data_IF_249797355338
#
_entry.id   IF_249797355338
#
_cell.length_a   1.000
_cell.length_b   1.000
_cell.length_c   1.000
_cell.angle_alpha   90.00
_cell.angle_beta   90.00
_cell.angle_gamma   90.00
#
_symmetry.space_group_name_H-M   'P 1'
#
loop_
_entity.id
_entity.type
_entity.pdbx_description
1 polymer ?
#
# COMPACT_ATOMS: atom_id res chain seq x y z
N UNK A 1 27.87 -8.62 -2.92
CA UNK A 1 27.58 -8.74 -1.52
C UNK A 1 26.83 -9.40 -0.86
N UNK A 2 27.40 -10.02 0.28
CA UNK A 2 26.37 -11.03 1.02
C UNK A 2 25.51 -10.37 1.83
N UNK A 3 24.60 -10.54 1.09
CA UNK A 3 23.46 -9.77 2.35
C UNK A 3 23.32 -10.18 3.83
N UNK A 4 23.69 -9.47 4.92
CA UNK A 4 24.10 -9.13 6.01
C UNK A 4 22.22 -9.70 6.93
N UNK A 5 21.75 -10.82 6.09
CA UNK A 5 20.02 -10.96 6.50
C UNK A 5 19.81 -11.67 5.47
N UNK A 6 18.53 -12.39 6.21
CA UNK A 6 17.79 -13.09 4.85
C UNK A 6 16.38 -13.32 5.46
N UNK A 7 15.45 -13.63 4.39
CA UNK A 7 14.36 -13.86 4.81
C UNK A 7 13.89 -14.96 5.20
N UNK A 8 12.79 -15.62 6.15
CA UNK A 8 12.27 -16.47 6.77
C UNK A 8 11.34 -16.68 7.27
N UNK A 9 10.30 -17.94 7.01
CA UNK A 9 9.06 -18.06 7.61
C UNK A 9 9.26 -18.13 9.19
N UNK A 10 8.60 -17.25 10.06
CA UNK A 10 8.15 -16.71 11.06
C UNK A 10 7.47 -17.93 11.72
N UNK A 11 7.39 -18.04 13.46
CA UNK A 11 7.34 -18.84 13.87
C UNK A 11 5.63 -18.42 14.57
N UNK A 12 5.24 -17.68 14.23
CA UNK A 12 3.86 -16.51 14.69
C UNK A 12 3.09 -16.42 13.28
N UNK A 13 3.59 -16.67 11.63
CA UNK A 13 2.76 -16.48 10.84
C UNK A 13 3.12 -15.36 9.38
N UNK A 14 3.57 -15.80 8.53
CA UNK A 14 3.71 -14.53 7.44
C UNK A 14 5.59 -14.92 7.29
N UNK A 15 6.01 -14.25 7.00
CA UNK A 15 7.73 -13.86 6.88
C UNK A 15 8.43 -12.89 7.28
N UNK A 16 9.82 -13.18 7.87
CA UNK A 16 10.17 -11.70 8.28
C UNK A 16 11.96 -11.85 7.80
N UNK A 17 12.65 -10.84 8.03
CA UNK A 17 13.86 -10.63 7.65
C UNK A 17 14.81 -10.77 9.11
N UNK A 18 15.58 -11.96 9.06
CA UNK A 18 16.46 -11.94 9.95
C UNK A 18 18.06 -11.69 9.85
N UNK A 19 18.93 -11.44 10.34
CA UNK A 19 20.18 -10.84 10.26
C UNK A 19 21.22 -12.41 10.24
N UNK A 20 22.27 -12.63 9.77
CA UNK A 20 23.02 -13.81 9.38
C UNK A 20 24.03 -13.56 9.92
N UNK A 21 24.43 -12.12 10.62
CA UNK A 21 25.94 -12.07 11.26
C UNK A 21 25.18 -10.61 12.50
N UNK A 22 26.59 -10.35 13.16
CA UNK A 22 26.53 -9.41 13.93
C UNK A 22 26.12 -7.96 12.77
N UNK A 23 25.43 -6.93 12.93
CA UNK A 23 25.54 -5.58 12.30
C UNK A 23 25.09 -4.59 13.44
N UNK A 24 25.97 -3.60 13.07
CA UNK A 24 26.17 -2.40 13.73
C UNK A 24 25.31 -1.45 13.63
N UNK A 25 25.07 -0.49 14.48
CA UNK A 25 24.40 0.52 15.04
C UNK A 25 24.38 1.26 13.40
N UNK A 26 23.66 1.88 12.52
CA UNK A 26 22.89 3.33 11.92
C UNK A 26 23.44 2.56 10.35
N UNK A 27 23.50 1.16 10.42
CA UNK A 27 24.18 0.06 9.00
C UNK A 27 22.76 0.39 8.11
N UNK A 28 23.15 0.47 6.67
CA UNK A 28 22.17 1.18 5.87
C UNK A 28 21.84 -0.49 5.44
N UNK A 29 20.93 -0.78 5.76
CA UNK A 29 20.23 -2.87 5.28
C UNK A 29 20.19 -2.77 4.00
N UNK A 30 19.06 -1.96 3.21
CA UNK A 30 18.28 -1.75 2.14
C UNK A 30 17.72 -0.47 1.26
N UNK A 31 17.89 -0.01 0.46
CA UNK A 31 17.46 0.51 -0.25
C UNK A 31 16.38 0.34 -1.37
N UNK A 32 15.09 0.59 -1.00
CA UNK A 32 13.93 0.41 -2.01
C UNK A 32 13.83 1.40 -2.49
N UNK A 33 14.54 1.44 -4.10
CA UNK A 33 14.99 3.19 -4.98
C UNK A 33 13.21 3.24 -5.60
N UNK A 34 12.32 2.29 -6.05
CA UNK A 34 11.34 2.52 -6.58
C UNK A 34 10.30 1.59 -5.82
N UNK A 35 9.05 2.36 -5.86
CA UNK A 35 7.94 1.53 -5.13
C UNK A 35 7.26 0.54 -6.58
N UNK A 36 6.86 -0.57 -6.49
CA UNK A 36 6.17 -1.41 -7.55
C UNK A 36 5.01 -0.65 -7.86
N UNK A 37 3.96 -0.05 -6.90
CA UNK A 37 3.07 0.63 -7.10
C UNK A 37 2.57 2.05 -6.30
N UNK A 38 1.99 3.23 -6.77
CA UNK A 38 1.68 3.99 -6.22
C UNK A 38 0.80 4.99 -6.73
N UNK A 39 0.31 5.59 -5.41
CA UNK A 39 -0.85 7.01 -5.95
C UNK A 39 -0.29 8.21 -5.38
N UNK A 40 -0.40 9.25 -5.54
CA UNK A 40 -0.73 10.19 -5.28
C UNK A 40 -1.91 10.59 -5.05
N UNK A 41 -2.54 10.88 -3.91
CA UNK A 41 -4.22 11.56 -3.61
C UNK A 41 -4.48 12.71 -4.64
N UNK A 42 -5.88 12.66 -5.29
CA UNK A 42 -6.08 13.82 -6.21
C UNK A 42 -5.93 14.85 -5.69
N UNK A 43 -6.04 15.42 -4.62
CA UNK A 43 -5.86 17.39 -3.67
C UNK A 43 -4.03 17.31 -4.06
N UNK A 44 -3.60 16.45 -3.88
CA UNK A 44 -2.16 16.57 -4.09
C UNK A 44 -1.41 16.17 -5.08
N UNK A 45 -1.55 16.24 -6.11
CA UNK A 45 -0.97 16.29 -7.28
C UNK A 45 0.25 17.27 -7.74
N UNK A 46 -1.02 18.71 -7.65
CA UNK A 46 -0.56 19.57 -8.19
C UNK A 46 1.07 20.05 -6.73
N UNK A 47 1.18 19.35 -5.86
CA UNK A 47 2.06 19.83 -4.37
C UNK A 47 3.02 18.49 -4.45
N UNK A 48 2.34 17.66 -5.03
CA UNK A 48 3.48 16.37 -4.75
C UNK A 48 4.21 15.94 -6.16
N UNK A 49 5.21 16.02 -6.06
CA UNK A 49 6.22 15.76 -7.68
C UNK A 49 6.37 14.10 -8.22
N UNK A 50 5.53 13.53 -8.90
CA UNK A 50 5.70 12.36 -9.33
C UNK A 50 5.94 11.53 -9.77
N UNK A 51 7.38 11.82 -9.92
CA UNK A 51 8.78 11.13 -10.18
C UNK A 51 9.20 10.79 -8.28
N UNK A 52 9.86 12.02 -7.81
CA UNK A 52 10.40 11.93 -6.54
C UNK A 52 9.68 12.09 -5.14
N UNK A 53 8.45 12.55 -5.23
CA UNK A 53 7.48 12.37 -3.93
C UNK A 53 7.84 13.62 -3.30
N UNK A 54 9.10 14.73 -3.60
CA UNK A 54 9.10 16.15 -3.12
C UNK A 54 7.73 16.77 -2.86
N UNK A 55 7.44 17.34 -1.71
CA UNK A 55 6.27 17.79 -1.26
C UNK A 55 6.66 19.36 -1.55
N UNK A 56 6.11 20.56 -2.42
CA UNK A 56 6.10 21.89 -2.66
C UNK A 56 6.22 22.36 -1.65
N UNK A 57 5.15 22.64 -0.17
CA UNK A 57 5.74 23.12 1.21
C UNK A 57 6.90 23.26 1.76
N UNK A 58 7.40 22.06 1.96
CA UNK A 58 8.49 21.07 2.48
C UNK A 58 9.81 22.97 1.99
N UNK A 59 9.64 23.23 0.47
CA UNK A 59 10.88 24.08 -0.28
C UNK A 59 9.75 25.41 0.04
N UNK A 60 8.90 25.67 0.69
CA UNK A 60 7.93 26.80 0.54
C UNK A 60 7.42 27.38 -0.79
N UNK A 61 7.08 26.04 -1.39
CA UNK A 61 5.91 26.52 -2.63
C UNK A 61 4.58 25.96 -2.21
N UNK A 62 3.41 26.64 -3.06
CA UNK A 62 2.51 26.25 -2.77
C UNK A 62 2.09 24.61 -3.72
N UNK A 63 2.52 24.43 -4.99
CA UNK A 63 2.51 23.95 -5.85
C UNK A 63 3.76 23.72 -6.92
N UNK A 64 4.05 22.58 -7.61
CA UNK A 64 4.93 22.65 -8.79
C UNK A 64 4.40 23.20 -9.93
N UNK A 65 4.93 23.65 -10.68
CA UNK A 65 4.42 23.97 -11.95
C UNK A 65 5.29 23.65 -13.33
N UNK A 66 6.78 22.84 -13.28
CA UNK A 66 6.85 21.72 -14.20
C UNK A 66 5.76 20.53 -14.40
N UNK A 67 5.38 20.37 -15.91
CA UNK A 67 4.50 19.82 -16.20
C UNK A 67 4.56 18.77 -17.51
N UNK A 68 4.17 17.39 -18.02
CA UNK A 68 4.23 17.29 -19.34
C UNK A 68 3.49 17.94 -19.95
N UNK A 69 3.45 18.09 -20.87
CA UNK A 69 2.19 18.45 -22.11
C UNK A 69 1.97 17.25 -22.87
N UNK A 70 0.55 18.07 -23.31
CA UNK A 70 -0.35 17.04 -23.55
C UNK A 70 -0.65 15.74 -22.87
N UNK A 71 -1.77 14.98 -23.53
CA UNK A 71 -2.83 14.26 -22.45
C UNK A 71 -1.95 13.10 -21.69
N UNK A 72 -0.66 12.52 -22.53
CA UNK A 72 0.15 11.47 -21.36
C UNK A 72 0.84 12.67 -20.60
N UNK A 73 0.48 13.83 -20.22
CA UNK A 73 0.71 14.17 -18.84
C UNK A 73 -0.36 14.97 -18.12
N UNK A 74 -1.30 14.39 -18.19
CA UNK A 74 -2.69 14.69 -17.53
C UNK A 74 -2.35 14.48 -16.00
N UNK A 75 -2.54 15.19 -15.35
CA UNK A 75 -2.88 15.09 -13.78
C UNK A 75 -1.36 14.74 -13.02
N UNK A 76 -0.22 15.12 -13.59
CA UNK A 76 0.89 14.72 -13.09
C UNK A 76 2.05 15.99 -13.09
N UNK A 77 2.90 16.61 -11.73
CA UNK A 77 3.75 17.66 -11.85
C UNK A 77 4.95 17.01 -11.07
N UNK A 78 5.98 17.94 -11.39
CA UNK A 78 7.20 18.04 -11.24
C UNK A 78 7.86 19.28 -10.19
N UNK A 79 8.76 18.73 -9.44
CA UNK A 79 9.57 20.02 -8.72
C UNK A 79 10.43 20.24 -10.05
N UNK A 80 11.08 19.65 -11.06
CA UNK A 80 11.91 19.89 -12.01
C UNK A 80 12.12 19.31 -12.65
N UNK A 81 12.59 19.92 -14.22
CA UNK A 81 12.69 18.76 -15.48
C UNK A 81 13.28 17.61 -15.76
N UNK A 82 14.01 17.28 -14.43
CA UNK A 82 14.82 16.06 -14.85
C UNK A 82 14.17 15.11 -13.98
N UNK A 83 13.19 15.58 -13.12
CA UNK A 83 12.20 14.42 -12.73
C UNK A 83 10.82 14.41 -13.54
N UNK A 84 10.68 15.25 -14.40
CA UNK A 84 9.72 15.19 -15.42
C UNK A 84 10.08 13.88 -16.64
N UNK A 85 11.24 14.08 -16.73
CA UNK A 85 12.27 13.44 -17.64
C UNK A 85 12.27 11.83 -17.70
N UNK A 86 12.71 12.16 -16.54
CA UNK A 86 13.15 10.54 -15.25
C UNK A 86 11.82 9.86 -15.57
N UNK A 87 10.34 10.75 -14.92
CA UNK A 87 9.41 9.55 -14.75
C UNK A 87 8.80 9.07 -16.14
N UNK A 88 9.27 10.26 -17.57
CA UNK A 88 8.76 9.83 -19.03
C UNK A 88 9.73 8.56 -19.09
N UNK A 89 10.98 8.17 -18.92
CA UNK A 89 11.39 7.29 -19.25
C UNK A 89 11.48 5.95 -18.15
N UNK A 90 10.74 6.06 -17.07
CA UNK A 90 11.21 4.92 -16.24
C UNK A 90 9.45 4.57 -15.87
N UNK A 91 8.16 5.50 -15.69
CA UNK A 91 7.12 5.35 -15.09
C UNK A 91 6.00 5.68 -16.40
N UNK A 92 6.40 6.71 -17.47
CA UNK A 92 5.00 6.97 -18.30
C UNK A 92 5.90 6.34 -19.67
N UNK A 93 6.73 5.22 -19.21
CA UNK A 93 7.26 3.89 -21.10
C UNK A 93 5.94 4.30 -21.99
N UNK A 94 6.51 4.74 -23.36
CA UNK A 94 5.69 4.81 -24.45
C UNK A 94 4.15 5.94 -23.97
N UNK A 95 4.21 6.47 -22.98
CA UNK A 95 2.95 7.23 -22.94
C UNK A 95 2.12 6.71 -21.77
N UNK A 96 1.79 5.49 -21.34
CA UNK A 96 0.99 4.85 -21.37
C UNK A 96 0.20 5.28 -19.47
N UNK A 97 1.27 5.32 -18.62
CA UNK A 97 0.44 5.52 -17.50
C UNK A 97 -0.27 6.87 -17.41
N UNK A 98 0.09 8.19 -17.96
CA UNK A 98 -0.62 9.52 -18.57
C UNK A 98 -1.63 9.25 -19.45
N UNK A 99 -1.72 8.29 -20.14
CA UNK A 99 -2.59 8.28 -21.21
C UNK A 99 -4.12 7.37 -20.17
N UNK A 100 -3.32 6.03 -19.44
CA UNK A 100 -4.25 5.78 -18.04
C UNK A 100 -4.69 6.70 -17.40
N UNK A 101 -3.97 7.83 -16.76
CA UNK A 101 -4.17 8.45 -15.86
C UNK A 101 -5.33 9.52 -16.66
N UNK A 102 -5.36 9.97 -18.00
CA UNK A 102 -6.29 10.59 -18.57
C UNK A 102 -7.62 10.09 -18.98
N UNK A 103 -7.76 9.07 -18.91
CA UNK A 103 -9.15 7.87 -19.06
C UNK A 103 -9.63 7.85 -17.89
N UNK A 104 -8.87 8.15 -16.39
CA UNK A 104 -9.40 7.70 -15.52
C UNK A 104 -10.26 9.30 -15.49
N UNK A 105 -9.37 10.08 -15.12
CA UNK A 105 -10.05 11.76 -15.12
C UNK A 105 -11.03 11.61 -16.16
N UNK A 106 -11.01 11.42 -17.56
CA UNK A 106 -12.20 11.56 -18.03
C UNK A 106 -13.11 10.70 -17.90
N UNK A 107 -13.16 9.75 -17.11
CA UNK A 107 -14.40 8.58 -16.77
C UNK A 107 -14.79 9.41 -15.46
N UNK A 108 -14.14 9.65 -14.92
CA UNK A 108 -14.75 10.40 -13.33
C UNK A 108 -15.19 11.56 -13.10
N UNK A 109 -14.62 12.65 -14.88
CA UNK A 109 -15.42 13.44 -14.90
C UNK A 109 -17.27 13.43 -15.45
N UNK A 110 -17.33 12.45 -16.33
CA UNK A 110 -18.32 12.05 -16.66
C UNK A 110 -19.76 10.80 -15.70
N UNK A 111 -18.55 10.31 -14.24
CA UNK A 111 -19.58 10.37 -13.64
C UNK A 111 -21.08 11.39 -13.02
N UNK A 112 -22.06 10.85 -13.35
CA UNK A 112 -23.16 11.63 -12.47
C UNK A 112 -23.09 11.01 -10.87
N UNK A 113 -23.38 12.16 -10.26
CA UNK A 113 -23.61 12.01 -8.67
C UNK A 113 -24.34 10.69 -8.57
N UNK A 114 -24.17 9.83 -7.47
CA UNK A 114 -24.82 8.76 -7.44
C UNK A 114 -26.38 8.92 -6.96
N UNK A 115 -27.26 8.47 -7.46
CA UNK A 115 -28.72 8.12 -6.38
C UNK A 115 -28.61 6.85 -6.04
N UNK A 116 -27.50 6.44 -5.12
CA UNK A 116 -27.01 5.31 -4.73
C UNK A 116 -26.45 4.74 -5.90
N UNK A 117 -25.40 4.20 -5.76
CA UNK A 117 -24.63 3.09 -6.68
C UNK A 117 -25.56 1.84 -6.07
N UNK A 118 -26.10 0.94 -6.81
CA UNK A 118 -26.82 -0.63 -6.67
C UNK A 118 -25.45 -1.10 -5.99
N UNK A 119 -25.37 -1.06 -4.29
CA UNK A 119 -24.37 -2.18 -3.77
C UNK A 119 -25.13 -3.35 -4.36
N UNK A 120 -24.69 -4.20 -5.16
CA UNK A 120 -25.43 -5.52 -5.33
C UNK A 120 -26.08 -6.13 -3.47
N UNK A 121 -27.56 -6.45 -3.39
CA UNK A 121 -28.21 -6.35 -2.31
C UNK A 121 -28.08 -7.14 -1.30
N UNK A 122 -26.95 -8.78 -1.96
CA UNK A 122 -26.46 -9.35 -0.58
C UNK A 122 -25.15 -8.78 -0.15
N UNK A 123 -24.56 -7.74 -0.58
CA UNK A 123 -23.50 -7.17 0.06
C UNK A 123 -23.62 -6.30 1.72
N UNK A 124 -24.91 -5.37 1.38
CA UNK A 124 -25.83 -4.63 2.54
C UNK A 124 -26.25 -5.50 3.42
N UNK A 125 -26.08 -6.66 3.74
CA UNK A 125 -26.66 -7.65 4.53
C UNK A 125 -25.58 -8.56 5.08
N UNK A 126 -24.24 -8.48 4.67
CA UNK A 126 -23.02 -9.45 4.56
C UNK A 126 -22.25 -9.48 6.29
N UNK A 127 -22.60 -9.85 7.32
CA UNK A 127 -22.01 -9.96 8.59
C UNK A 127 -20.31 -10.48 8.42
N UNK A 128 -19.60 -10.00 9.65
CA UNK A 128 -18.21 -10.80 9.19
C UNK A 128 -18.11 -11.95 9.23
N UNK A 129 -18.70 -12.70 9.70
CA UNK A 129 -19.28 -14.58 9.87
C UNK A 129 -19.72 -14.80 8.62
N UNK A 130 -20.31 -14.12 7.78
CA UNK A 130 -20.67 -14.75 6.34
C UNK A 130 -19.84 -14.75 5.60
N UNK A 131 -18.33 -14.27 5.80
CA UNK A 131 -17.17 -13.68 4.78
C UNK A 131 -16.58 -15.15 4.97
N UNK A 132 -16.94 -16.16 4.11
CA UNK A 132 -15.84 -17.45 3.51
C UNK A 132 -15.29 -17.33 2.40
N UNK A 133 -14.17 -17.68 2.19
CA UNK A 133 -13.31 -17.92 1.01
C UNK A 133 -14.50 -18.17 -0.14
N UNK A 134 -15.53 -19.19 0.11
CA UNK A 134 -16.28 -19.61 -1.14
C UNK A 134 -17.13 -18.64 -1.40
N UNK A 135 -17.57 -17.62 -0.30
CA UNK A 135 -18.66 -16.39 -0.67
C UNK A 135 -18.05 -15.10 -1.54
N UNK A 136 -16.57 -14.87 -1.32
CA UNK A 136 -15.53 -14.12 -1.79
C UNK A 136 -15.69 -14.35 -2.93
N UNK A 137 -14.93 -15.52 -3.42
CA UNK A 137 -14.81 -16.04 -4.49
C UNK A 137 -16.19 -16.21 -5.53
N UNK A 138 -16.96 -15.93 -5.03
CA UNK A 138 -18.82 -16.42 -5.41
C UNK A 138 -18.60 -14.74 -6.07
N UNK A 139 -18.29 -13.35 -5.14
CA UNK A 139 -18.51 -12.13 -5.66
C UNK A 139 -18.15 -11.59 -6.64
N UNK A 140 -16.22 -12.25 -6.57
CA UNK A 140 -15.22 -11.70 -7.63
C UNK A 140 -16.20 -12.59 -8.85
N UNK A 141 -15.98 -13.78 -9.36
CA UNK A 141 -17.23 -14.67 -10.35
C UNK A 141 -18.45 -13.66 -10.27
N UNK A 142 -19.15 -12.86 -9.77
CA UNK A 142 -20.32 -12.11 -10.05
C UNK A 142 -19.94 -10.91 -10.54
N UNK A 143 -18.74 -10.10 -10.08
CA UNK A 143 -18.47 -9.17 -10.94
C UNK A 143 -17.70 -9.02 -12.18
N UNK A 144 -16.89 -9.91 -12.11
CA UNK A 144 -16.49 -10.68 -13.65
C UNK A 144 -17.98 -10.54 -14.68
N UNK A 145 -18.77 -11.64 -14.45
CA UNK A 145 -19.59 -11.82 -15.40
C UNK A 145 -20.93 -10.31 -15.41
N UNK A 146 -20.50 -9.43 -14.60
CA UNK A 146 -21.79 -8.27 -14.59
C UNK A 146 -20.88 -7.07 -15.49
N UNK A 147 -19.36 -6.96 -15.30
CA UNK A 147 -18.44 -6.28 -16.15
C UNK A 147 -17.94 -6.52 -17.44
N UNK A 148 -18.31 -7.99 -17.82
CA UNK A 148 -17.60 -8.63 -19.22
C UNK A 148 -19.20 -7.84 -20.33
N UNK A 149 -20.10 -7.87 -19.84
CA UNK A 149 -20.69 -7.10 -20.67
C UNK A 149 -21.00 -5.55 -21.14
N UNK A 150 -20.71 -5.82 -22.46
CA UNK A 150 -21.03 -4.25 -23.42
C UNK A 150 -21.61 -2.91 -22.66
N UNK A 151 -22.92 -3.90 -22.59
CA UNK A 151 -24.04 -2.40 -21.97
C UNK A 151 -24.14 -2.48 -20.53
N UNK A 152 -23.15 -2.90 -19.77
CA UNK A 152 -23.21 -2.50 -18.00
C UNK A 152 -22.39 -1.36 -17.91
N UNK A 153 -23.02 -0.21 -17.39
CA UNK A 153 -22.40 1.23 -17.16
C UNK A 153 -20.97 1.34 -16.52
N UNK A 154 -20.46 2.22 -16.81
CA UNK A 154 -19.25 2.61 -15.84
C UNK A 154 -19.28 2.45 -14.10
N UNK A 155 -19.42 1.95 -13.35
CA UNK A 155 -19.49 2.25 -11.68
C UNK A 155 -19.18 3.61 -11.17
N UNK A 156 -19.89 3.85 -10.21
CA UNK A 156 -19.96 5.51 -9.94
C UNK A 156 -18.50 4.87 -8.88
N UNK A 157 -17.31 6.03 -8.42
CA UNK A 157 -16.69 5.66 -7.65
C UNK A 157 -16.30 7.10 -6.70
N UNK A 158 -16.32 6.85 -5.41
CA UNK A 158 -15.78 8.20 -4.53
C UNK A 158 -14.04 8.46 -4.92
N UNK A 159 -13.80 9.33 -4.06
CA UNK A 159 -12.22 10.00 -4.06
C UNK A 159 -11.39 8.79 -3.97
N UNK A 160 -11.54 7.51 -2.56
CA UNK A 160 -10.94 7.13 -2.14
C UNK A 160 -10.49 6.38 -3.77
N UNK A 161 -11.68 5.16 -4.11
CA UNK A 161 -11.85 4.09 -4.74
C UNK A 161 -11.33 4.37 -6.51
N UNK A 162 -11.32 6.07 -6.41
CA UNK A 162 -10.57 6.66 -7.84
C UNK A 162 -9.07 6.44 -7.66
N UNK A 163 -9.01 6.74 -6.00
CA UNK A 163 -7.41 6.62 -5.85
C UNK A 163 -6.41 5.12 -5.50
N UNK A 164 -7.44 4.31 -5.20
CA UNK A 164 -7.27 2.94 -5.50
C UNK A 164 -7.22 2.48 -6.85
N UNK A 165 -7.97 3.10 -7.79
CA UNK A 165 -7.84 2.85 -9.23
C UNK A 165 -6.89 2.95 -9.69
N UNK A 166 -6.34 4.23 -9.28
CA UNK A 166 -4.82 4.47 -10.23
C UNK A 166 -3.67 4.08 -9.70
N UNK A 167 -3.95 3.45 -8.27
CA UNK A 167 -2.78 2.53 -7.63
C UNK A 167 -2.49 1.01 -8.51
N UNK A 168 -4.10 0.55 -8.67
CA UNK A 168 -3.87 -0.68 -9.59
C UNK A 168 -3.91 -0.84 -11.07
N UNK A 169 -4.33 0.89 -11.67
CA UNK A 169 -3.05 1.13 -12.86
C UNK A 169 -1.86 1.17 -13.08
N UNK A 170 -1.27 1.99 -11.53
CA UNK A 170 0.01 1.75 -11.79
C UNK A 170 0.87 0.75 -11.72
N UNK A 171 0.80 -0.64 -10.94
CA UNK A 171 0.95 -1.97 -11.08
C UNK A 171 0.81 -2.81 -12.24
N UNK A 172 -0.38 -2.40 -12.82
CA UNK A 172 -0.73 -2.99 -14.37
C UNK A 172 0.16 -2.57 -15.44
N UNK A 173 0.11 -1.10 -15.21
CA UNK A 173 1.26 -0.77 -16.44
C UNK A 173 2.51 -0.96 -15.97
N UNK A 174 3.08 -1.15 -14.62
CA UNK A 174 4.74 -1.71 -14.47
C UNK A 174 4.63 -3.02 -14.91
N UNK A 175 3.82 -4.11 -14.73
CA UNK A 175 3.29 -5.43 -14.59
C UNK A 175 3.11 -5.70 -16.32
N UNK A 176 2.65 -4.62 -17.47
CA UNK A 176 3.01 -4.78 -18.82
C UNK A 176 4.30 -4.62 -19.46
N UNK A 177 5.08 -3.27 -18.96
CA UNK A 177 6.38 -3.75 -18.79
C UNK A 177 7.14 -4.42 -18.68
N UNK A 178 7.31 -5.19 -17.56
CA UNK A 178 7.45 -6.64 -17.64
C UNK A 178 7.31 -7.81 -18.31
N UNK A 179 6.27 -7.69 -19.08
CA UNK A 179 5.53 -8.64 -20.14
C UNK A 179 6.24 -8.26 -21.20
N UNK A 180 6.81 -7.01 -21.85
CA UNK A 180 6.89 -6.55 -23.43
C UNK A 180 8.13 -6.44 -23.19
N UNK A 181 9.00 -5.84 -22.35
CA UNK A 181 10.28 -5.56 -22.14
C UNK A 181 11.57 -6.36 -21.51
N UNK A 182 12.39 -7.00 -21.86
CA UNK A 182 13.15 -7.73 -21.60
C UNK A 182 13.89 -6.88 -20.72
N UNK A 183 13.52 -6.79 -19.21
CA UNK A 183 14.53 -6.04 -18.69
C UNK A 183 16.17 -6.65 -18.08
N UNK A 184 17.24 -5.78 -18.15
CA UNK A 184 18.17 -6.08 -17.76
C UNK A 184 18.29 -6.50 -16.18
N UNK A 185 18.48 -7.30 -15.55
CA UNK A 185 18.58 -7.30 -14.34
C UNK A 185 18.46 -6.31 -13.15
N UNK A 186 17.37 -6.87 -12.46
CA UNK A 186 17.61 -6.68 -11.01
C UNK A 186 16.96 -5.87 -10.25
N UNK A 187 15.40 -5.34 -10.69
CA UNK A 187 14.46 -4.61 -10.03
C UNK A 187 13.02 -5.06 -9.75
N UNK A 188 12.68 -5.36 -8.90
CA UNK A 188 11.18 -5.96 -8.66
C UNK A 188 10.14 -6.65 -9.82
N UNK A 189 9.68 -7.76 -9.56
CA UNK A 189 9.07 -8.36 -10.44
C UNK A 189 7.64 -8.87 -9.78
N UNK A 190 6.70 -8.35 -10.95
CA UNK A 190 5.39 -9.59 -10.25
C UNK A 190 5.61 -10.78 -9.46
N UNK A 191 6.39 -11.61 -9.86
CA UNK A 191 6.22 -12.95 -8.48
C UNK A 191 6.69 -12.59 -7.37
N UNK A 192 7.79 -11.43 -7.19
CA UNK A 192 8.04 -10.70 -5.96
C UNK A 192 7.03 -10.33 -4.85
N UNK A 193 6.03 -9.75 -5.80
CA UNK A 193 4.92 -8.79 -5.63
C UNK A 193 3.99 -9.86 -4.69
N UNK A 194 3.85 -11.11 -5.70
CA UNK A 194 2.89 -12.12 -5.73
C UNK A 194 2.97 -12.84 -4.35
N UNK A 195 4.25 -12.52 -3.53
CA UNK A 195 4.83 -13.26 -2.76
C UNK A 195 4.51 -12.74 -1.13
N UNK A 196 4.11 -11.25 -1.75
CA UNK A 196 3.65 -10.24 -0.53
C UNK A 196 2.53 -10.68 0.23
N UNK A 197 2.31 -10.43 1.38
CA UNK A 197 1.65 -10.98 2.66
C UNK A 197 -0.19 -10.36 1.99
N UNK A 198 -0.97 -11.36 1.69
CA UNK A 198 -2.25 -11.10 1.33
C UNK A 198 -3.34 -11.40 2.22
N UNK A 199 -3.76 -10.07 2.81
CA UNK A 199 -4.71 -10.25 3.88
C UNK A 199 -6.02 -10.03 3.27
N UNK A 200 -6.30 -9.84 1.88
CA UNK A 200 -7.73 -10.05 1.72
C UNK A 200 -8.94 -10.20 2.73
N UNK A 201 -8.89 -11.48 2.77
CA UNK A 201 -10.32 -12.31 3.21
C UNK A 201 -10.37 -11.62 4.72
N UNK A 202 -9.01 -11.66 5.79
CA UNK A 202 -9.10 -11.02 7.04
C UNK A 202 -9.34 -9.15 6.50
N UNK A 203 -9.05 -8.80 5.74
CA UNK A 203 -9.87 -7.58 5.56
C UNK A 203 -11.12 -7.10 5.26
N UNK A 204 -11.63 -7.91 4.48
CA UNK A 204 -12.85 -7.94 4.08
C UNK A 204 -13.63 -8.24 5.21
N UNK A 205 -13.19 -9.71 6.39
CA UNK A 205 -13.87 -9.84 7.09
C UNK A 205 -14.08 -8.69 8.30
N UNK A 206 -13.24 -7.99 8.54
CA UNK A 206 -12.98 -6.79 9.38
C UNK A 206 -13.98 -5.78 8.91
N UNK A 207 -14.14 -5.30 7.79
CA UNK A 207 -14.50 -4.46 6.90
C UNK A 207 -15.31 -4.79 5.27
N UNK A 208 -17.07 -5.65 5.46
CA UNK A 208 -17.58 -6.22 4.53
C UNK A 208 -17.62 -5.16 3.45
N UNK A 209 -17.85 -3.97 3.55
CA UNK A 209 -18.13 -2.71 2.88
C UNK A 209 -17.44 -3.00 1.56
N UNK A 210 -15.82 -3.33 2.27
CA UNK A 210 -14.71 -3.06 1.21
C UNK A 210 -14.96 -3.87 -0.09
N UNK A 211 -15.64 -4.95 0.21
CA UNK A 211 -15.63 -6.06 -1.10
C UNK A 211 -16.76 -5.89 -1.93
N UNK A 212 -17.79 -4.76 -2.13
CA UNK A 212 -18.20 -3.77 -3.24
C UNK A 212 -17.64 -2.71 -3.69
N UNK A 213 -16.79 -2.35 -2.66
CA UNK A 213 -15.50 -1.29 -3.30
C UNK A 213 -14.83 -1.58 -4.51
N UNK A 214 -13.93 -2.85 -4.24
CA UNK A 214 -13.05 -3.80 -4.73
C UNK A 214 -14.06 -4.07 -6.18
N UNK A 215 -14.85 -4.48 -5.76
CA UNK A 215 -16.02 -5.63 -7.10
C UNK A 215 -16.32 -3.87 -8.15
N UNK A 216 -16.35 -3.08 -7.56
CA UNK A 216 -16.96 -1.77 -8.06
C UNK A 216 -15.46 -0.90 -8.86
N UNK A 217 -14.27 -1.10 -8.21
CA UNK A 217 -12.53 -0.46 -8.74
C UNK A 217 -12.30 -1.81 -9.78
N UNK A 218 -12.72 -2.59 -9.79
CA UNK A 218 -12.57 -3.75 -10.89
C UNK A 218 -13.46 -3.50 -11.90
N UNK A 219 -14.80 -3.31 -11.77
CA UNK A 219 -15.85 -2.74 -13.15
C UNK A 219 -15.09 -1.37 -13.36
N UNK A 220 -14.79 -0.51 -12.74
CA UNK A 220 -14.20 0.17 -13.64
C UNK A 220 -13.03 0.79 -14.35
N UNK A 221 -12.07 -0.65 -13.98
CA UNK A 221 -10.92 -0.81 -14.98
C UNK A 221 -11.06 -1.62 -16.22
N UNK A 222 -12.29 -2.28 -15.64
CA UNK A 222 -12.93 -2.83 -17.11
C UNK A 222 -13.57 -2.21 -18.35
N UNK A 223 -13.82 -1.02 -17.82
CA UNK A 223 -14.35 0.00 -18.89
C UNK A 223 -13.73 0.85 -18.85
N UNK A 224 -13.00 1.45 -18.25
CA UNK A 224 -11.59 2.51 -18.44
C UNK A 224 -10.65 2.02 -19.38
N UNK A 225 -9.68 0.99 -18.67
CA UNK A 225 -8.61 0.40 -19.37
C UNK A 225 -8.21 0.80 -21.00
N UNK A 226 -7.53 1.01 -21.50
CA UNK A 226 -6.61 1.30 -22.69
C UNK A 226 -6.88 -0.29 -23.20
N UNK A 227 -7.01 -0.39 -24.83
CA UNK A 227 -7.00 -1.18 -25.29
C UNK A 227 -5.85 -2.64 -25.33
N UNK A 228 -4.83 -1.84 -25.11
CA UNK A 228 -3.53 -2.98 -24.85
C UNK A 228 -3.61 -2.85 -23.51
N UNK A 229 -3.68 -2.57 -22.15
CA UNK A 229 -3.81 -2.89 -21.26
C UNK A 229 -5.41 -4.01 -21.24
N UNK A 230 -6.14 -3.99 -21.87
CA UNK A 230 -7.21 -4.71 -21.34
C UNK A 230 -7.74 -6.17 -21.10
N UNK A 231 -5.97 -6.50 -21.68
CA UNK A 231 -5.97 -8.30 -21.21
C UNK A 231 -5.51 -8.27 -20.03
N UNK A 232 -4.79 -7.61 -19.15
CA UNK A 232 -4.84 -7.46 -17.17
C UNK A 232 -6.04 -7.27 -16.75
N UNK A 233 -7.17 -6.96 -17.32
CA UNK A 233 -8.58 -6.68 -16.37
C UNK A 233 -10.21 -7.61 -17.15
N UNK A 234 -9.20 -8.74 -17.80
CA UNK A 234 -10.24 -9.70 -18.29
C UNK A 234 -11.21 -10.53 -17.30
N UNK A 235 -9.97 -10.89 -16.42
CA UNK A 235 -10.33 -11.83 -15.00
C UNK A 235 -10.08 -10.62 -13.86
N UNK A 236 -10.62 -11.12 -13.02
CA UNK A 236 -10.00 -9.96 -11.74
C UNK A 236 -9.08 -10.46 -10.95
N UNK A 237 -8.08 -11.72 -11.53
CA UNK A 237 -7.11 -12.09 -10.65
C UNK A 237 -6.08 -10.92 -10.39
N UNK A 238 -5.89 -10.44 -11.57
CA UNK A 238 -4.62 -9.10 -11.53
C UNK A 238 -5.10 -7.93 -10.51
N UNK A 239 -6.22 -7.44 -10.68
CA UNK A 239 -7.11 -6.31 -9.96
C UNK A 239 -7.12 -7.13 -8.21
N UNK A 240 -7.59 -8.10 -8.42
CA UNK A 240 -7.44 -8.74 -6.40
C UNK A 240 -6.29 -8.97 -6.23
N UNK A 241 -5.31 -9.76 -6.57
CA UNK A 241 -4.15 -10.02 -6.55
C UNK A 241 -3.30 -8.17 -5.81
N UNK A 242 -3.24 -7.47 -6.34
CA UNK A 242 -2.30 -6.10 -5.94
C UNK A 242 -3.53 -5.58 -5.11
N UNK A 243 -4.89 -5.59 -4.53
CA UNK A 243 -5.82 -4.64 -3.61
C UNK A 243 -5.66 -5.56 -2.52
N UNK A 244 -5.54 -7.28 -2.27
CA UNK A 244 -5.56 -8.18 -1.61
C UNK A 244 -4.24 -8.00 -0.46
N UNK A 245 -3.20 -7.19 -1.22
CA UNK A 245 -1.65 -7.12 -0.56
C UNK A 245 -1.73 -5.30 -0.29
N UNK A 246 -2.80 -4.78 -0.80
CA UNK A 246 -2.54 -3.40 -0.50
C UNK A 246 -2.70 -2.79 1.15
N UNK A 247 -3.00 -3.61 1.88
CA UNK A 247 -3.55 -3.07 3.09
C UNK A 247 -2.13 -3.73 4.20
N UNK A 248 -1.56 -4.87 3.71
CA UNK A 248 -0.81 -5.20 4.66
C UNK A 248 1.19 -4.86 4.34
N UNK A 249 0.64 -4.02 2.89
CA UNK A 249 2.26 -4.03 2.54
C UNK A 249 2.41 -2.50 1.97
N UNK A 250 1.76 -2.00 1.91
CA UNK A 250 1.70 -0.56 1.53
C UNK A 250 2.34 0.79 2.64
N UNK A 251 3.15 1.69 2.04
CA UNK A 251 3.80 2.37 3.10
C UNK A 251 3.03 3.88 2.65
N UNK A 252 2.60 4.58 3.81
CA UNK A 252 2.02 6.03 3.29
C UNK A 252 3.40 6.90 3.05
N UNK A 253 3.07 8.00 2.19
CA UNK A 253 3.71 9.22 1.85
C UNK A 253 2.74 9.84 2.69
N UNK A 254 3.66 10.76 3.47
CA UNK A 254 3.54 11.43 4.39
C UNK A 254 4.45 12.76 4.24
N UNK A 255 4.07 13.67 4.25
CA UNK A 255 4.85 15.03 4.31
C UNK A 255 5.68 14.65 5.68
N UNK A 256 6.79 15.73 5.05
CA UNK A 256 7.99 15.64 6.17
C UNK A 256 8.14 16.96 7.28
N UNK A 257 7.18 17.68 7.61
CA UNK A 257 7.12 18.37 8.12
C UNK A 257 6.90 17.89 9.89
N UNK A 258 7.97 19.07 10.63
CA UNK A 258 7.87 18.66 12.39
C UNK A 258 7.01 19.81 12.72
N UNK A 259 6.09 19.97 12.09
CA UNK A 259 5.19 21.01 12.77
C UNK A 259 3.61 20.51 12.23
N UNK A 260 3.20 20.23 13.62
CA UNK A 260 1.50 20.18 13.39
C UNK A 260 1.24 18.49 12.81
N UNK A 261 0.18 18.65 12.62
CA UNK A 261 -0.61 17.31 12.26
C UNK A 261 0.34 16.63 10.83
N UNK A 262 1.10 15.40 10.99
CA UNK A 262 1.27 14.93 9.17
C UNK A 262 0.42 14.55 8.44
N UNK A 263 0.01 15.36 6.98
CA UNK A 263 -1.01 14.33 6.32
C UNK A 263 -0.03 13.72 5.57
N UNK A 264 -1.19 12.38 5.28
CA UNK A 264 -0.51 11.43 4.24
C UNK A 264 -1.15 12.06 2.94
N UNK A 265 0.05 11.92 2.11
CA UNK A 265 0.21 12.32 0.52
C UNK A 265 -0.43 11.43 -0.03
N UNK A 266 -0.65 10.10 -0.33
CA UNK A 266 -0.57 8.92 -0.65
C UNK A 266 -0.17 8.04 -0.21
N UNK A 267 0.27 6.92 -1.11
CA UNK A 267 0.91 5.29 -0.65
C UNK A 267 1.42 5.10 -1.64
N UNK A 268 2.36 4.12 -1.47
CA UNK A 268 3.67 3.35 -2.28
C UNK A 268 3.88 1.69 -1.83
N UNK A 269 3.96 0.77 -2.38
CA UNK A 269 4.54 -0.71 -2.54
C UNK A 269 5.83 -0.93 -2.55
N UNK A 270 6.44 -0.75 -1.58
CA UNK A 270 7.69 -1.33 -1.98
C UNK A 270 7.88 -2.61 -1.38
N UNK A 271 8.30 -3.70 -2.25
CA UNK A 271 8.10 -5.35 -1.83
C UNK A 271 9.16 -6.00 -1.21
N UNK A 272 9.90 -5.00 -1.53
CA UNK A 272 11.24 -5.62 -0.05
C UNK A 272 11.18 -5.03 0.85
N UNK A 273 10.62 -3.59 1.00
CA UNK A 273 10.80 -3.08 2.76
C UNK A 273 9.66 -4.04 3.24
N UNK A 274 8.58 -4.76 2.26
CA UNK A 274 7.09 -5.15 3.09
C UNK A 274 7.84 -6.66 3.58
N UNK A 275 9.11 -7.02 4.13
CA UNK A 275 9.54 -7.84 4.60
C UNK A 275 10.04 -7.64 6.27
N UNK A 276 9.99 -6.08 6.47
CA UNK A 276 10.29 -6.10 8.41
C UNK A 276 8.84 -5.99 8.81
N UNK A 277 9.43 -6.79 9.57
CA UNK A 277 8.06 -6.97 10.87
C UNK A 277 8.02 -6.20 11.64
N UNK A 278 6.57 -5.92 12.65
CA UNK A 278 6.55 -5.05 13.24
C UNK A 278 7.21 -5.43 14.57
N UNK A 279 7.82 -4.33 15.58
CA UNK A 279 8.06 -4.64 16.93
C UNK A 279 7.55 -2.91 17.37
N UNK A 280 6.99 -2.75 18.70
CA UNK A 280 6.71 -1.88 19.53
C UNK A 280 8.37 -1.12 20.04
N UNK A 281 9.50 -2.21 19.64
CA UNK A 281 10.83 -1.56 20.33
C UNK A 281 11.84 -1.95 19.57
N UNK A 282 11.77 -0.95 18.13
CA UNK A 282 12.40 -1.70 16.51
C UNK A 282 13.86 -1.32 16.94
N UNK A 283 14.46 -2.38 16.14
CA UNK A 283 15.68 -2.12 15.85
C UNK A 283 16.25 -2.15 14.19
N UNK A 284 15.02 -1.65 13.47
CA UNK A 284 15.21 -0.50 12.86
C UNK A 284 14.17 0.51 12.12
N UNK A 285 15.39 1.43 11.44
CA UNK A 285 13.95 2.87 10.69
C UNK A 285 14.03 2.77 9.88
N UNK A 286 13.25 3.38 9.18
CA UNK A 286 12.62 3.56 7.76
C UNK A 286 12.91 5.12 7.52
N UNK A 287 13.73 5.64 6.61
CA UNK A 287 14.07 6.83 5.92
C UNK A 287 13.46 7.06 4.66
N UNK A 288 12.51 8.02 4.72
CA UNK A 288 12.19 8.64 3.10
C UNK A 288 13.39 9.50 2.34
N UNK A 289 14.11 9.16 1.08
CA UNK A 289 14.84 9.87 0.50
C UNK A 289 14.09 9.68 -0.94
N UNK A 290 13.51 11.29 -1.44
CA UNK A 290 12.67 11.27 -2.30
C UNK A 290 11.39 10.40 -2.47
N UNK A 291 11.81 8.96 -3.45
CA UNK A 291 11.14 8.60 -4.09
C UNK A 291 11.38 6.68 -3.23
N UNK A 292 12.85 6.91 -2.69
CA UNK A 292 13.53 5.62 -2.08
C UNK A 292 13.19 5.36 -0.63
N UNK A 293 12.94 4.02 -0.15
CA UNK A 293 12.73 4.20 1.40
C UNK A 293 14.02 3.08 1.51
N UNK A 294 14.50 4.03 2.54
CA UNK A 294 15.92 3.29 3.05
C UNK A 294 15.88 3.00 4.67
N UNK A 295 16.15 1.80 4.83
CA UNK A 295 15.72 0.84 5.97
C UNK A 295 17.92 0.93 6.89
N UNK A 296 17.72 1.55 7.91
CA UNK A 296 19.12 1.38 8.89
C UNK A 296 18.82 0.79 10.13
N UNK A 297 19.71 0.13 10.53
CA UNK A 297 19.58 -0.49 12.04
C UNK A 297 19.49 0.68 12.93
N UNK A 298 18.79 0.81 14.16
CA UNK A 298 18.83 1.87 15.10
C UNK A 298 19.63 1.56 16.39
N UNK A 299 20.28 0.17 16.43
CA UNK A 299 21.29 0.01 17.47
C UNK A 299 21.78 -1.28 16.71
N UNK A 300 23.36 -2.01 17.62
CA UNK A 300 24.11 -3.35 17.07
C UNK A 300 22.91 -4.45 17.00
N UNK A 301 22.71 -5.29 16.40
CA UNK A 301 22.37 -5.97 15.99
C UNK A 301 23.12 -7.23 16.08
N UNK A 302 22.14 -8.34 16.82
CA UNK A 302 23.13 -9.76 16.76
C UNK A 302 22.55 -10.60 15.64
N UNK A 303 23.49 -11.62 15.06
CA UNK A 303 23.39 -12.35 14.62
C UNK A 303 21.97 -13.49 15.09
N UNK A 304 20.88 -13.78 13.81
CA UNK A 304 19.97 -14.26 14.05
C UNK A 304 18.65 -13.43 14.68
N UNK A 305 18.91 -12.04 15.36
CA UNK A 305 17.59 -11.38 15.46
C UNK A 305 17.19 -11.05 14.12
N UNK A 306 15.69 -10.75 14.18
CA UNK A 306 14.41 -10.41 13.68
C UNK A 306 14.83 -9.14 13.04
N UNK A 307 14.88 -8.42 12.56
CA UNK A 307 15.05 -7.22 11.13
C UNK A 307 13.31 -6.74 11.84
N UNK A 308 12.94 -5.43 12.38
CA UNK A 308 11.90 -4.96 12.99
C UNK A 308 11.33 -3.41 12.74
N UNK A 309 10.66 -3.04 12.01
CA UNK A 309 10.01 -1.66 12.10
C UNK A 309 8.81 -1.32 13.11
N UNK A 310 8.66 -0.54 13.26
CA UNK A 310 7.36 0.10 13.39
C UNK A 310 6.35 0.30 12.35
N UNK A 311 5.11 -0.09 12.76
CA UNK A 311 3.91 0.37 12.06
C UNK A 311 3.27 0.79 12.38
N UNK A 312 2.98 1.60 13.60
CA UNK A 312 1.94 2.45 14.04
C UNK A 312 2.24 3.40 14.87
N UNK A 313 2.25 4.40 15.73
CA UNK A 313 3.03 4.87 16.37
C UNK A 313 2.92 3.98 17.86
N UNK A 314 4.43 4.03 18.61
CA UNK A 314 4.82 3.35 19.76
C UNK A 314 4.57 4.43 20.95
N UNK A 315 4.00 5.63 20.71
CA UNK A 315 3.88 6.31 21.97
C UNK A 315 2.52 6.22 23.03
N UNK A 316 1.73 5.15 22.21
CA UNK A 316 -0.11 4.69 23.09
C UNK A 316 0.89 3.32 23.98
N UNK A 317 0.06 3.19 24.83
CA UNK A 317 -0.47 2.30 25.79
C UNK A 317 -0.34 0.83 25.11
N UNK A 318 0.01 -0.45 25.92
CA UNK A 318 0.35 -1.47 25.42
C UNK A 318 -1.20 -2.15 24.68
N UNK A 319 -2.19 -1.95 25.11
CA UNK A 319 -3.38 -1.93 25.15
C UNK A 319 -4.24 -1.24 23.98
N UNK A 320 -3.77 -0.03 23.54
CA UNK A 320 -3.97 0.85 22.56
C UNK A 320 -3.10 -0.08 21.36
N UNK A 321 -2.57 -0.26 21.21
CA UNK A 321 -1.46 -0.36 20.54
C UNK A 321 -1.54 -1.49 19.98
N UNK A 322 -1.90 -3.13 20.55
CA UNK A 322 -2.45 -4.20 19.94
C UNK A 322 -3.58 -4.61 19.45
N UNK A 323 -4.71 -2.81 20.04
CA UNK A 323 -5.75 -3.00 19.67
C UNK A 323 -5.87 -2.86 18.17
N UNK A 324 -4.78 -1.52 17.80
CA UNK A 324 -4.46 -1.12 16.48
C UNK A 324 -4.24 -1.48 15.43
N UNK A 325 -2.95 -3.04 15.79
CA UNK A 325 -2.47 -3.68 15.46
C UNK A 325 -3.37 -5.04 15.02
N UNK A 326 -4.06 -5.50 15.61
CA UNK A 326 -5.07 -6.11 15.68
C UNK A 326 -6.56 -6.45 15.00
N UNK A 327 -6.74 -4.65 14.74
CA UNK A 327 -8.01 -4.21 13.64
C UNK A 327 -7.35 -3.83 11.97
N UNK A 328 -5.96 -3.45 12.03
CA UNK A 328 -5.56 -2.89 10.83
C UNK A 328 -4.13 -4.38 10.43
N UNK A 329 -3.78 -4.43 10.87
CA UNK A 329 -2.74 -5.59 10.69
C UNK A 329 -2.88 -7.01 11.04
N UNK A 330 -4.33 -7.62 11.31
CA UNK A 330 -4.43 -8.73 11.44
C UNK A 330 -3.58 -9.61 12.69
N UNK A 331 -2.74 -9.19 13.06
CA UNK A 331 -1.98 -9.64 14.42
C UNK A 331 -2.17 -9.10 15.95
N UNK A 332 -1.89 -10.17 16.92
CA UNK A 332 -1.70 -9.64 18.01
C UNK A 332 -0.04 -9.54 18.38
N UNK A 333 0.60 -8.57 18.59
CA UNK A 333 1.83 -7.93 18.68
C UNK A 333 2.52 -8.91 20.09
N UNK A 334 3.32 -9.75 20.08
CA UNK A 334 4.10 -10.35 21.35
C UNK A 334 5.75 -10.39 21.26
N UNK A 335 6.10 -8.56 21.14
CA UNK A 335 7.38 -8.14 21.22
C UNK A 335 7.73 -8.49 22.74
N UNK A 336 8.57 -8.41 22.91
CA UNK A 336 8.95 -8.32 24.72
C UNK A 336 8.94 -6.85 25.15
N UNK A 337 8.60 -5.42 24.71
CA UNK A 337 8.19 -4.34 25.13
C UNK A 337 6.38 -4.64 25.24
N UNK A 338 5.73 -5.51 24.19
CA UNK A 338 4.11 -5.69 24.87
C UNK A 338 4.43 -6.60 25.88
N UNK A 339 4.92 -7.82 25.80
CA UNK A 339 4.84 -8.58 27.12
C UNK A 339 5.35 -8.19 28.51
N UNK A 340 6.71 -7.30 28.29
CA UNK A 340 6.76 -6.58 29.69
C UNK A 340 5.62 -5.57 30.04
N UNK A 341 5.31 -4.36 29.43
CA UNK A 341 4.23 -3.80 29.67
C UNK A 341 2.42 -4.63 30.30
N UNK A 342 2.57 -5.64 29.91
CA UNK A 342 1.48 -6.51 30.04
C UNK A 342 1.78 -7.20 31.53
N UNK A 343 2.71 -7.60 31.63
CA UNK A 343 3.11 -8.70 32.50
C UNK A 343 3.28 -7.59 33.88
N UNK A 344 3.25 -6.03 34.01
CA UNK A 344 3.37 -5.30 35.17
C UNK A 344 2.01 -5.05 35.24
N UNK A 345 0.75 -4.78 34.09
CA UNK A 345 -0.41 -4.42 34.76
C UNK A 345 -1.27 -5.55 35.16
N UNK A 346 -0.71 -7.13 34.97
CA UNK A 346 -1.29 -7.99 35.47
C UNK A 346 -0.72 -8.18 37.23
N UNK A 347 0.38 -7.72 37.27
CA UNK A 347 1.16 -7.95 38.87
C UNK A 347 0.22 -6.48 39.60
N UNK A 348 0.24 -5.60 38.89
CA UNK A 348 -0.34 -3.98 39.73
C UNK A 348 -1.70 -4.44 40.15
N UNK A 349 -2.94 -5.80 39.27
CA UNK A 349 -3.89 -5.88 39.39
C UNK A 349 -3.63 -6.87 40.86
N UNK A 350 -2.77 -7.15 41.42
CA UNK A 350 -2.54 -8.33 42.73
C UNK A 350 -1.93 -7.59 44.05
N UNK A 351 -2.25 -6.55 43.99
CA UNK A 351 -2.12 -6.06 45.68
C UNK A 351 -2.93 -6.39 46.47
N UNK A 352 -2.53 -7.30 47.32
CA UNK A 352 -4.20 -7.12 48.44
C UNK A 352 -4.39 -6.04 48.78
N UNK A 353 -6.11 -5.78 49.04
CA UNK A 353 -6.49 -4.85 49.97
C UNK A 353 -6.32 -4.79 51.79
N UNK A 354 -5.62 -4.31 52.10
CA UNK A 354 -5.07 -3.91 53.10
C UNK A 354 -6.44 -3.79 54.00
N UNK A 355 -6.71 -4.97 54.11
CA UNK A 355 -8.00 -4.35 55.46
C UNK A 355 -7.29 -3.68 56.99
N UNK A 356 -7.77 -2.26 56.51
CA UNK A 356 -7.99 -1.70 57.54
C UNK A 356 -8.80 -2.34 58.81
N UNK A 357 -8.23 -2.85 60.07
CA UNK A 357 -8.72 -2.36 61.18
C UNK A 357 -10.26 -2.70 61.56
#
# INVERSE_FOLDING_TARGET
MDTVFCLRTTSYGGRGLFSTARILKDTLLISCDAPYATVIYRKFRKEVCAHCFAYAFDVRKNTWNVKLDGQAGNGVWFCKEECRDAWVIEQNVGGLQGLMNAAVDKAAKCMKKPKGAPTPAFIDHLRPEDITHEVHDLAWKHAEKVYARSGTPIPCLDEMELDSVRFVVSAIVRRYFEDTTPLAHNTLSWSELLQLQDNEIMHIRSRPYMLDSHMRIYGFLCKVMLPILQPYVQSSEMVRAILGRDQGNVFGLWDMSTEGDSEMLGWSMYVSGSYFNHDCAPNVRKVRNNRALCFFTTRDVEAGEELCINYIDIKDKVLERRAELASNWYFDCACRRCEGELAHMNGANCEPVLTHG
#
